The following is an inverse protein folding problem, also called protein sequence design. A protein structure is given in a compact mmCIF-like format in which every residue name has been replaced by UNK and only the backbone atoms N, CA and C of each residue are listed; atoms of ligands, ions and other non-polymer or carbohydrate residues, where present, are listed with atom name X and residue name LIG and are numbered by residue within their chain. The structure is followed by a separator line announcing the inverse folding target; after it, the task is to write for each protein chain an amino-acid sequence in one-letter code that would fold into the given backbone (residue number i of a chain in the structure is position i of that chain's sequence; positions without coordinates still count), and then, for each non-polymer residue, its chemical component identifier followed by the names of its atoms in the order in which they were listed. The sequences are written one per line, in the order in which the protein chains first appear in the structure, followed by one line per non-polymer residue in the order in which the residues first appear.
data_IF_504584937770
#
_entry.id   IF_504584937770
#
_cell.length_a   1.000
_cell.length_b   1.000
_cell.length_c   1.000
_cell.angle_alpha   90.00
_cell.angle_beta   90.00
_cell.angle_gamma   90.00
#
_symmetry.space_group_name_H-M   'P 1'
#
loop_
_entity.id
_entity.type
_entity.pdbx_description
1 polymer ?
#
# COMPACT_ATOMS: atom_id res chain seq x y z
N UNK A 1 -15.51 14.96 -3.55
CA UNK A 1 -15.62 14.03 -4.60
C UNK A 1 -16.39 12.35 -4.52
N UNK A 2 -16.92 11.79 -4.96
CA UNK A 2 -17.85 11.12 -4.65
C UNK A 2 -17.05 9.60 -4.99
N UNK A 3 -17.31 8.76 -4.66
CA UNK A 3 -16.99 7.31 -5.20
C UNK A 3 -16.77 7.47 -6.43
N UNK A 4 -17.55 7.59 -7.38
CA UNK A 4 -17.38 7.47 -8.72
C UNK A 4 -16.80 8.45 -9.56
N UNK A 5 -16.86 9.49 -9.24
CA UNK A 5 -15.97 10.88 -9.93
C UNK A 5 -14.23 10.47 -9.29
N UNK A 6 -14.14 10.11 -8.52
CA UNK A 6 -12.92 9.29 -7.95
C UNK A 6 -12.47 8.16 -8.46
N UNK A 7 -13.39 6.73 -8.82
CA UNK A 7 -13.02 6.24 -9.83
C UNK A 7 -12.93 6.38 -11.62
N UNK A 8 -13.47 7.52 -11.64
CA UNK A 8 -13.71 8.05 -12.81
C UNK A 8 -12.55 8.89 -12.82
N UNK A 9 -11.49 9.03 -12.33
CA UNK A 9 -10.37 9.98 -12.61
C UNK A 9 -9.29 8.90 -12.50
N UNK A 10 -9.37 7.88 -11.93
CA UNK A 10 -8.42 6.99 -11.75
C UNK A 10 -8.44 5.63 -13.33
N UNK A 11 -9.62 5.69 -13.95
CA UNK A 11 -9.82 5.06 -14.78
C UNK A 11 -9.14 5.95 -15.89
N UNK A 12 -9.68 7.55 -16.26
CA UNK A 12 -8.96 8.58 -17.21
C UNK A 12 -7.54 8.53 -17.24
N UNK A 13 -6.99 8.51 -15.96
CA UNK A 13 -5.38 9.04 -15.34
C UNK A 13 -4.80 7.52 -16.44
N UNK A 14 -5.89 6.22 -16.09
CA UNK A 14 -5.04 5.19 -17.02
C UNK A 14 -4.84 5.29 -18.50
N UNK A 15 -5.73 6.45 -18.79
CA UNK A 15 -6.03 6.00 -20.46
C UNK A 15 -7.12 4.73 -20.92
N UNK A 16 -7.67 4.11 -19.70
CA UNK A 16 -8.98 2.54 -19.91
C UNK A 16 -9.87 3.24 -20.72
N UNK A 17 -10.55 2.80 -21.22
CA UNK A 17 -11.89 2.59 -21.92
C UNK A 17 -13.29 2.88 -21.32
N UNK A 18 -13.98 4.15 -21.27
CA UNK A 18 -14.67 4.93 -20.15
C UNK A 18 -16.26 3.87 -20.37
N UNK A 19 -16.28 3.17 -21.03
CA UNK A 19 -17.64 2.15 -21.21
C UNK A 19 -17.70 1.55 -20.60
N UNK A 20 -16.31 0.75 -19.78
CA UNK A 20 -15.86 -0.25 -18.98
C UNK A 20 -16.77 0.21 -17.52
N UNK A 21 -16.91 1.92 -17.28
CA UNK A 21 -17.44 2.67 -15.66
C UNK A 21 -19.14 1.85 -15.56
N UNK A 22 -19.72 1.73 -16.78
CA UNK A 22 -20.81 1.30 -16.79
C UNK A 22 -21.03 0.06 -15.95
N UNK A 23 -20.06 -1.06 -15.85
CA UNK A 23 -20.37 -2.19 -15.58
C UNK A 23 -19.98 -1.93 -13.96
N UNK A 24 -19.86 -0.94 -13.30
CA UNK A 24 -19.50 -0.76 -11.77
C UNK A 24 -20.63 -0.06 -10.82
N UNK A 25 -21.01 -0.39 -9.33
CA UNK A 25 -21.94 -0.01 -8.84
C UNK A 25 -20.75 0.25 -6.91
N UNK A 26 -21.11 1.70 -6.81
CA UNK A 26 -20.47 1.98 -5.10
C UNK A 26 -21.31 2.22 -4.47
N UNK A 27 -21.98 1.45 -3.56
CA UNK A 27 -23.23 1.81 -2.94
C UNK A 27 -22.67 1.97 -1.48
N UNK A 28 -23.12 3.26 -1.13
CA UNK A 28 -22.73 3.65 0.60
C UNK A 28 -22.24 5.25 0.08
N UNK A 29 -22.35 5.78 1.31
CA UNK A 29 -21.92 7.10 1.41
C UNK A 29 -20.76 7.68 2.33
N UNK A 30 -20.16 8.28 2.61
CA UNK A 30 -19.02 8.86 3.66
C UNK A 30 -20.24 10.02 4.75
N UNK A 31 -19.92 9.66 5.63
CA UNK A 31 -18.55 9.32 6.74
C UNK A 31 -19.04 7.80 7.15
N UNK A 32 -17.96 7.02 6.44
CA UNK A 32 -18.23 5.48 7.03
C UNK A 32 -17.36 5.48 8.19
N UNK A 33 -16.57 6.10 8.94
CA UNK A 33 -15.20 6.06 9.41
C UNK A 33 -15.31 7.42 10.32
N UNK A 34 -15.07 7.50 11.34
CA UNK A 34 -14.61 8.68 12.37
C UNK A 34 -13.45 9.22 11.77
N UNK A 35 -13.85 10.37 11.12
CA UNK A 35 -12.49 10.85 10.04
C UNK A 35 -13.26 12.24 9.49
N UNK A 36 -12.60 13.41 8.96
CA UNK A 36 -13.57 14.73 8.43
C UNK A 36 -12.79 14.10 6.69
N UNK A 37 -12.03 13.02 7.02
CA UNK A 37 -11.54 13.31 4.84
C UNK A 37 -12.44 12.04 4.66
N UNK A 38 -12.58 12.02 3.29
CA UNK A 38 -13.65 11.22 2.38
C UNK A 38 -12.91 9.41 2.07
N UNK A 39 -12.61 8.68 3.25
CA UNK A 39 -11.89 7.90 3.24
C UNK A 39 -12.70 6.75 2.95
N UNK A 40 -14.01 6.54 3.03
CA UNK A 40 -14.87 5.88 2.22
C UNK A 40 -14.59 5.64 0.89
N UNK A 41 -15.00 7.12 0.11
CA UNK A 41 -14.98 6.91 -1.09
C UNK A 41 -13.78 6.69 -1.66
N UNK A 42 -12.34 7.11 -1.03
CA UNK A 42 -10.73 6.50 -1.30
C UNK A 42 -10.94 4.78 -1.51
N UNK A 43 -11.47 4.50 -0.16
CA UNK A 43 -11.33 2.69 -0.27
C UNK A 43 -12.25 2.41 -1.61
N UNK A 44 -14.05 2.74 -1.68
CA UNK A 44 -14.40 2.09 -2.55
C UNK A 44 -14.02 2.29 -4.32
N UNK A 45 -13.50 3.68 -4.49
CA UNK A 45 -12.82 4.00 -5.64
C UNK A 45 -11.74 3.09 -5.97
N UNK A 46 -10.67 2.95 -5.53
CA UNK A 46 -9.40 2.28 -5.63
C UNK A 46 -9.50 0.72 -5.41
N UNK A 47 -10.72 0.22 -4.32
CA UNK A 47 -11.19 -1.20 -4.72
C UNK A 47 -11.84 -1.54 -6.27
N UNK A 48 -12.32 -0.29 -6.45
CA UNK A 48 -13.37 -0.68 -7.39
C UNK A 48 -12.63 -0.60 -8.88
N UNK A 49 -11.32 0.40 -8.86
CA UNK A 49 -10.65 0.53 -9.74
C UNK A 49 -9.82 -0.71 -10.00
N UNK A 50 -9.45 -1.40 -8.88
CA UNK A 50 -8.49 -2.73 -8.70
C UNK A 50 -9.81 -3.78 -9.46
N UNK A 51 -11.15 -3.93 -9.09
CA UNK A 51 -11.84 -5.02 -9.38
C UNK A 51 -12.69 -4.78 -10.85
N UNK A 52 -12.41 -3.65 -11.43
CA UNK A 52 -12.59 -3.08 -12.67
C UNK A 52 -11.90 -3.73 -13.56
N UNK A 53 -10.65 -3.28 -13.55
CA UNK A 53 -9.10 -3.90 -14.41
C UNK A 53 -9.00 -5.29 -14.45
N UNK A 54 -9.68 -5.69 -12.83
CA UNK A 54 -9.62 -7.87 -13.02
C UNK A 54 -10.73 -8.02 -14.16
N UNK A 55 -11.87 -7.81 -13.70
CA UNK A 55 -13.16 -7.69 -14.83
C UNK A 55 -12.46 -7.41 -16.40
N UNK A 56 -11.94 -6.28 -17.01
CA UNK A 56 -11.45 -5.94 -18.26
C UNK A 56 -10.58 -7.04 -18.76
N UNK A 57 -9.76 -7.40 -17.90
CA UNK A 57 -8.82 -8.50 -17.97
C UNK A 57 -9.33 -9.79 -17.99
N UNK A 58 -10.48 -9.91 -17.50
CA UNK A 58 -10.96 -11.41 -17.92
C UNK A 58 -11.77 -11.07 -18.90
N UNK A 59 -12.26 -10.26 -19.51
CA UNK A 59 -12.93 -9.58 -20.93
C UNK A 59 -12.07 -10.10 -21.93
N UNK A 60 -10.63 -9.48 -21.65
CA UNK A 60 -9.81 -9.37 -22.59
C UNK A 60 -9.50 -10.84 -23.01
N UNK A 61 -9.72 -11.76 -22.07
CA UNK A 61 -9.23 -13.18 -22.32
C UNK A 61 -10.59 -14.24 -22.70
N UNK A 62 -11.54 -13.85 -22.52
CA UNK A 62 -13.12 -14.22 -22.95
C UNK A 62 -13.68 -13.42 -23.59
N UNK A 63 -14.20 -12.18 -23.77
CA UNK A 63 -15.02 -11.54 -24.34
C UNK A 63 -15.76 -11.38 -23.11
N UNK A 64 -16.04 -11.90 -22.23
CA UNK A 64 -16.99 -11.83 -21.31
C UNK A 64 -16.90 -10.47 -20.65
N UNK A 65 -18.27 -9.37 -20.35
CA UNK A 65 -18.07 -8.50 -19.41
C UNK A 65 -18.93 -9.18 -18.44
N UNK A 66 -18.72 -8.78 -17.33
CA UNK A 66 -18.94 -8.88 -15.94
C UNK A 66 -19.28 -7.14 -14.58
N UNK A 67 -20.34 -7.34 -14.13
CA UNK A 67 -20.56 -5.93 -13.36
C UNK A 67 -19.54 -6.39 -11.90
N UNK A 68 -19.16 -5.41 -11.06
CA UNK A 68 -18.43 -5.02 -10.34
C UNK A 68 -19.19 -4.28 -9.36
N UNK A 69 -19.06 -4.87 -8.00
CA UNK A 69 -19.70 -3.88 -6.68
C UNK A 69 -18.98 -3.91 -5.78
N UNK A 70 -18.71 -2.54 -5.54
CA UNK A 70 -18.00 -2.48 -4.03
C UNK A 70 -18.88 -1.51 -3.27
N UNK A 71 -19.19 -2.11 -1.88
CA UNK A 71 -19.99 -1.71 -1.01
C UNK A 71 -19.00 -1.01 0.20
N UNK A 72 -19.21 0.14 0.40
CA UNK A 72 -18.33 1.28 1.04
C UNK A 72 -18.25 0.71 2.18
N UNK A 73 -19.15 0.14 3.46
CA UNK A 73 -18.36 -0.38 4.43
C UNK A 73 -17.76 -1.49 4.11
N UNK A 74 -18.08 -2.74 3.22
CA UNK A 74 -16.88 -3.65 3.08
C UNK A 74 -15.30 -3.27 2.45
N UNK A 75 -15.62 -1.66 1.58
CA UNK A 75 -14.21 -1.12 1.22
C UNK A 75 -13.40 -1.05 2.91
N UNK A 76 -14.26 -0.30 3.56
CA UNK A 76 -14.04 0.40 5.09
C UNK A 76 -13.40 -0.66 5.37
N UNK A 77 -13.63 -2.02 5.86
CA UNK A 77 -13.34 -2.86 6.34
C UNK A 77 -12.13 -3.70 5.77
N UNK A 78 -12.15 -3.65 4.84
CA UNK A 78 -10.60 -3.70 4.22
C UNK A 78 -9.80 -3.45 4.32
N UNK A 79 -9.95 -1.54 4.27
CA UNK A 79 -8.80 -0.53 5.06
C UNK A 79 -8.54 -0.57 6.48
N UNK A 80 -8.93 -1.38 6.72
CA UNK A 80 -8.96 -1.83 8.39
C UNK A 80 -8.70 -3.21 8.56
N UNK A 81 -8.47 -4.29 7.75
CA UNK A 81 -8.27 -5.63 7.72
C UNK A 81 -7.39 -6.08 9.06
N UNK A 82 -6.65 -5.34 9.43
CA UNK A 82 -5.33 -5.85 10.14
C UNK A 82 -5.98 -5.63 11.74
N UNK A 83 -6.59 -4.58 12.00
CA UNK A 83 -7.92 -4.29 13.08
C UNK A 83 -8.86 -5.51 13.30
N UNK A 84 -8.99 -6.40 12.51
CA UNK A 84 -10.29 -7.15 12.84
C UNK A 84 -9.45 -8.72 12.48
N UNK A 85 -8.05 -8.64 12.18
CA UNK A 85 -7.81 -9.94 12.70
C UNK A 85 -7.89 -10.90 13.74
N UNK A 86 -7.81 -12.33 13.44
CA UNK A 86 -7.82 -13.09 14.60
C UNK A 86 -7.05 -13.78 14.70
N UNK A 87 -6.74 -14.54 15.77
CA UNK A 87 -5.45 -15.68 15.45
C UNK A 87 -6.10 -16.73 16.86
N UNK A 88 -6.46 -18.14 16.47
CA UNK A 88 -7.56 -18.56 17.35
C UNK A 88 -8.58 -18.27 17.79
N UNK A 89 -8.63 -17.75 18.97
CA UNK A 89 -9.86 -16.61 19.90
C UNK A 89 -9.14 -15.45 20.19
N UNK A 90 -8.13 -15.02 19.69
CA UNK A 90 -7.36 -13.62 20.03
C UNK A 90 -6.94 -12.72 19.43
N UNK A 91 -7.00 -11.12 19.69
CA UNK A 91 -6.39 -10.17 18.81
C UNK A 91 -5.21 -10.43 18.73
N UNK A 92 -4.23 -10.58 17.58
CA UNK A 92 -2.75 -10.39 17.18
C UNK A 92 -1.90 -9.64 18.10
N UNK A 93 -0.82 -10.25 18.79
CA UNK A 93 0.17 -9.75 19.55
C UNK A 93 0.30 -7.78 19.08
N UNK A 94 0.13 -6.79 20.23
CA UNK A 94 -0.04 -5.35 19.75
C UNK A 94 1.65 -4.92 19.42
N UNK A 95 1.62 -4.77 18.68
CA UNK A 95 3.22 -4.05 18.08
C UNK A 95 3.22 -2.54 18.61
N UNK A 96 3.47 -2.21 19.42
CA UNK A 96 3.62 -0.55 19.69
C UNK A 96 4.84 -0.97 21.05
N UNK A 97 5.90 -0.07 20.29
CA UNK A 97 7.07 0.02 20.68
C UNK A 97 6.85 1.17 21.55
N UNK A 98 7.32 1.20 23.35
CA UNK A 98 6.51 2.37 24.00
C UNK A 98 6.79 4.16 23.42
N UNK A 99 8.24 3.82 22.76
CA UNK A 99 8.54 5.27 22.26
C UNK A 99 7.59 5.84 20.91
N UNK A 100 6.97 5.07 20.49
CA UNK A 100 6.48 5.30 19.44
C UNK A 100 5.04 6.09 19.61
N UNK A 101 5.19 7.20 18.79
CA UNK A 101 4.03 8.47 18.67
C UNK A 101 4.24 10.06 18.61
N UNK A 102 3.69 10.43 19.34
CA UNK A 102 3.34 12.21 19.20
C UNK A 102 4.33 12.48 20.15
N UNK A 103 4.96 13.40 19.78
CA UNK A 103 5.83 13.98 21.27
C UNK A 103 5.65 15.67 20.52
N UNK A 104 5.54 16.45 21.89
CA UNK A 104 5.39 18.18 22.00
C UNK A 104 7.21 18.43 22.01
N UNK A 105 7.39 19.47 21.27
CA UNK A 105 8.37 19.83 20.74
C UNK A 105 8.87 21.16 21.53
N UNK A 106 9.99 22.17 21.86
CA UNK A 106 10.38 23.00 22.23
C UNK A 106 9.83 24.56 21.76
N UNK A 107 9.56 24.22 20.72
CA UNK A 107 8.50 25.44 20.09
C UNK A 107 7.10 25.17 20.14
N UNK A 108 6.23 24.52 20.42
CA UNK A 108 5.08 24.67 20.98
C UNK A 108 4.57 23.66 19.64
N UNK A 109 5.27 22.64 19.06
CA UNK A 109 4.79 22.40 17.55
C UNK A 109 4.74 20.71 18.07
N UNK A 110 4.50 19.48 16.97
CA UNK A 110 4.55 18.36 17.45
C UNK A 110 5.50 17.84 16.37
N UNK A 111 6.04 16.54 16.80
CA UNK A 111 6.55 15.65 16.29
C UNK A 111 6.28 14.12 16.02
N UNK A 112 6.15 13.35 15.38
CA UNK A 112 5.93 12.08 15.15
C UNK A 112 6.88 10.83 14.87
N UNK A 113 7.22 10.00 16.31
CA UNK A 113 8.56 9.08 15.79
C UNK A 113 8.03 7.51 15.72
N UNK A 114 8.17 6.89 14.48
CA UNK A 114 8.39 6.20 14.16
C UNK A 114 8.91 4.58 14.34
N UNK A 115 8.59 4.25 15.57
CA UNK A 115 10.28 3.39 16.19
C UNK A 115 9.75 1.85 16.64
N UNK A 116 8.59 1.65 14.87
CA UNK A 116 8.33 -0.06 15.35
C UNK A 116 9.59 -1.06 14.66
N UNK A 117 10.90 -0.66 14.40
CA UNK A 117 11.70 -1.33 14.28
C UNK A 117 12.76 -1.16 15.79
N UNK A 118 13.54 -2.26 15.61
CA UNK A 118 14.84 -1.78 16.68
C UNK A 118 16.19 -0.79 16.37
N UNK A 119 16.48 -0.92 14.86
CA UNK A 119 17.43 -0.38 14.24
C UNK A 119 16.79 1.44 13.89
N UNK A 120 15.83 1.88 14.27
CA UNK A 120 14.75 3.25 14.25
C UNK A 120 14.94 3.18 15.71
N UNK A 121 14.60 2.60 16.13
CA UNK A 121 14.30 2.78 18.23
C UNK A 121 15.62 3.29 18.27
N UNK A 122 16.75 2.69 18.28
CA UNK A 122 18.37 2.42 18.46
C UNK A 122 19.17 4.15 18.36
N UNK A 123 18.42 4.25 16.52
CA UNK A 123 18.92 5.70 16.15
C UNK A 123 18.16 6.54 16.66
N UNK A 124 16.88 6.83 17.08
CA UNK A 124 16.24 7.61 17.65
C UNK A 124 16.75 8.05 19.20
N UNK A 125 17.15 6.92 19.94
CA UNK A 125 17.58 7.04 21.35
C UNK A 125 18.98 7.84 21.15
N UNK A 126 19.86 7.30 20.23
CA UNK A 126 21.11 7.97 20.06
C UNK A 126 21.07 9.13 19.84
N UNK A 127 20.30 9.74 18.69
CA UNK A 127 20.28 10.88 18.23
C UNK A 127 19.89 12.14 19.26
N UNK A 128 18.86 11.14 20.31
CA UNK A 128 17.86 12.53 21.39
C UNK A 128 19.56 11.88 22.46
N UNK A 129 19.88 10.99 22.98
CA UNK A 129 21.26 11.04 23.85
C UNK A 129 20.26 10.69 24.96
N UNK A 130 18.81 9.79 24.90
CA UNK A 130 18.04 9.37 26.35
C UNK A 130 17.70 8.14 26.27
N UNK A 131 17.62 7.54 27.26
CA UNK A 131 17.12 6.02 27.43
C UNK A 131 15.80 5.60 26.71
N UNK A 132 15.71 4.32 26.46
CA UNK A 132 14.28 3.90 26.10
C UNK A 132 13.39 3.98 27.22
N UNK A 133 12.84 5.27 27.51
CA UNK A 133 11.64 5.70 28.12
C UNK A 133 10.95 6.60 27.54
N UNK A 134 9.55 6.38 27.30
CA UNK A 134 8.66 7.79 26.80
C UNK A 134 8.87 8.98 27.37
N UNK A 135 9.05 9.19 28.87
CA UNK A 135 9.31 10.41 29.14
C UNK A 135 10.61 11.01 29.28
N UNK A 136 11.80 10.28 29.07
CA UNK A 136 12.85 10.48 28.88
C UNK A 136 13.10 11.26 27.02
N UNK A 137 12.56 10.45 26.62
CA UNK A 137 12.47 10.75 25.30
C UNK A 137 11.22 12.10 25.24
N UNK A 138 10.73 12.24 25.43
CA UNK A 138 9.34 13.38 25.64
C UNK A 138 10.27 14.34 26.17
N UNK A 139 11.72 14.66 27.07
CA UNK A 139 11.96 15.41 27.61
C UNK A 139 13.07 15.79 27.22
N UNK A 140 13.96 14.73 26.32
CA UNK A 140 15.19 15.11 25.44
C UNK A 140 14.17 15.83 24.36
N UNK A 141 13.20 15.70 23.79
CA UNK A 141 12.30 16.52 22.27
C UNK A 141 12.10 17.85 22.90
N UNK A 142 11.70 17.87 24.22
CA UNK A 142 11.60 19.24 24.83
C UNK A 142 12.70 20.04 24.61
N UNK A 143 13.76 19.83 24.70
CA UNK A 143 14.90 20.66 24.03
C UNK A 143 15.21 20.97 22.30
N UNK A 144 14.55 20.52 21.66
CA UNK A 144 14.60 20.82 20.03
C UNK A 144 13.07 21.63 19.85
N UNK A 145 13.55 22.55 18.82
CA UNK A 145 12.86 22.81 17.80
C UNK A 145 12.28 21.76 16.66
N UNK A 146 10.55 21.72 16.64
CA UNK A 146 10.19 20.76 15.97
C UNK A 146 11.12 20.84 14.30
N UNK A 147 11.34 21.47 13.58
CA UNK A 147 12.08 21.64 12.28
C UNK A 147 13.54 21.22 11.95
N UNK A 148 13.74 21.59 13.47
CA UNK A 148 15.50 21.17 13.05
C UNK A 148 15.75 19.78 13.53
N UNK A 149 14.67 19.32 14.58
CA UNK A 149 14.98 17.52 14.78
C UNK A 149 13.87 17.06 13.76
N UNK A 150 13.03 17.07 12.96
CA UNK A 150 12.92 16.72 11.95
C UNK A 150 14.02 16.51 10.64
N UNK A 151 14.67 17.79 10.36
CA UNK A 151 15.93 17.53 9.60
C UNK A 151 16.80 16.27 9.90
N UNK A 152 17.21 16.43 11.40
CA UNK A 152 17.99 16.16 12.36
C UNK A 152 17.83 13.88 12.20
N UNK A 153 16.76 13.97 12.06
CA UNK A 153 16.60 12.61 11.84
C UNK A 153 16.26 11.81 10.61
N UNK A 154 16.18 12.62 9.78
CA UNK A 154 16.29 12.67 8.48
C UNK A 154 17.19 12.44 7.55
N UNK A 155 18.38 13.03 8.11
CA UNK A 155 19.64 13.02 7.97
C UNK A 155 20.48 11.93 8.36
N UNK A 156 19.92 12.00 9.52
CA UNK A 156 20.25 10.47 10.50
C UNK A 156 19.88 8.95 9.55
N UNK A 157 18.92 8.89 8.63
CA UNK A 157 17.69 7.78 8.30
C UNK A 157 17.29 7.17 8.75
N UNK A 158 16.47 8.15 9.57
CA UNK A 158 15.63 7.68 11.17
C UNK A 158 13.89 8.08 10.43
N UNK A 159 13.10 7.30 11.10
CA UNK A 159 11.53 7.55 10.53
C UNK A 159 10.73 8.63 11.49
N UNK A 160 10.64 9.45 11.12
CA UNK A 160 10.09 10.78 11.81
C UNK A 160 9.90 11.95 11.09
N UNK A 161 8.69 12.02 11.37
CA UNK A 161 7.70 13.65 11.06
C UNK A 161 7.34 14.68 11.60
N UNK A 162 7.66 15.94 11.51
CA UNK A 162 6.96 17.13 12.05
C UNK A 162 5.46 16.70 11.61
N UNK A 163 4.61 17.57 12.80
CA UNK A 163 3.24 17.44 12.28
C UNK A 163 3.24 18.94 11.72
N UNK A 164 3.17 18.98 10.44
CA UNK A 164 2.66 20.21 9.74
C UNK A 164 1.49 20.71 8.87
N UNK A 165 0.84 21.90 8.89
CA UNK A 165 -0.06 22.52 8.53
C UNK A 165 -0.12 22.13 7.35
N UNK A 166 -1.41 22.35 6.43
CA UNK A 166 -1.54 22.14 4.86
C UNK A 166 -0.52 22.97 4.55
N UNK A 167 -0.87 24.67 4.78
CA UNK A 167 -0.14 25.28 3.88
C UNK A 167 1.59 25.28 4.40
N UNK A 168 2.13 24.88 5.91
CA UNK A 168 3.36 24.43 5.53
C UNK A 168 4.25 23.51 4.70
N UNK A 169 3.09 22.50 4.63
CA UNK A 169 3.30 21.33 3.53
C UNK A 169 3.40 22.11 2.18
N UNK A 170 2.16 22.86 1.88
CA UNK A 170 2.06 23.49 0.11
C UNK A 170 3.63 24.13 0.02
N UNK A 171 3.86 24.76 1.03
CA UNK A 171 5.44 25.71 1.17
C UNK A 171 6.55 24.70 0.55
N UNK A 172 6.87 23.61 0.74
CA UNK A 172 7.79 22.98 0.44
C UNK A 172 7.82 22.03 -1.06
N UNK A 173 9.70 22.46 -0.88
CA UNK A 173 9.70 22.24 -2.62
C UNK A 173 9.04 20.74 -3.12
N UNK A 174 9.61 19.75 -1.90
CA UNK A 174 8.77 18.50 -2.07
C UNK A 174 7.64 18.36 -2.59
N UNK A 175 6.50 19.23 -1.79
CA UNK A 175 5.06 19.06 -1.94
C UNK A 175 4.70 19.78 -3.37
N UNK A 176 5.14 20.80 -4.01
CA UNK A 176 5.77 21.00 -5.28
C UNK A 176 5.70 19.91 -6.61
N UNK A 177 6.91 19.43 -6.07
CA UNK A 177 7.52 18.38 -7.22
C UNK A 177 6.56 17.51 -6.94
N UNK A 178 5.89 16.85 -5.77
CA UNK A 178 4.71 15.52 -6.29
C UNK A 178 2.84 16.21 -6.71
N UNK A 179 2.79 17.60 -6.16
CA UNK A 179 1.70 18.03 -7.34
C UNK A 179 2.15 18.35 -9.07
N UNK A 180 2.98 18.57 -9.53
CA UNK A 180 3.66 17.84 -10.46
C UNK A 180 3.42 16.99 -11.26
N UNK A 181 3.37 15.84 -10.62
CA UNK A 181 2.93 14.18 -11.18
C UNK A 181 1.55 14.15 -10.67
N UNK A 182 1.05 13.06 -11.77
CA UNK A 182 -0.47 12.42 -11.85
C UNK A 182 -0.62 11.49 -10.63
N UNK A 183 -1.92 10.80 -10.39
CA UNK A 183 -1.88 10.05 -9.45
C UNK A 183 -1.29 9.16 -9.69
N UNK A 184 -1.08 8.60 -10.70
CA UNK A 184 0.41 6.89 -10.16
C UNK A 184 0.69 7.14 -12.09
N UNK A 185 1.51 6.74 -12.52
CA UNK A 185 2.01 6.68 -13.72
C UNK A 185 2.06 5.54 -14.58
N UNK A 186 1.82 5.24 -15.57
CA UNK A 186 2.17 3.37 -16.48
C UNK A 186 2.70 4.47 -17.90
N UNK A 187 4.08 3.66 -17.63
CA UNK A 187 5.18 3.96 -18.43
C UNK A 187 5.59 3.02 -19.44
N UNK A 188 5.77 3.10 -20.47
CA UNK A 188 6.58 2.09 -21.39
C UNK A 188 8.01 2.18 -21.25
N UNK A 189 8.83 1.02 -20.65
CA UNK A 189 10.42 1.25 -20.46
C UNK A 189 11.30 -0.01 -21.18
N UNK A 190 10.73 -0.68 -22.38
CA UNK A 190 11.29 -1.50 -22.88
C UNK A 190 10.47 -2.40 -24.06
N UNK A 191 10.52 -2.46 -25.62
CA UNK A 191 10.39 -3.01 -26.67
C UNK A 191 10.44 -4.65 -26.37
N UNK A 192 8.96 -4.87 -26.88
CA UNK A 192 8.71 -6.48 -26.35
C UNK A 192 7.44 -6.91 -27.03
N UNK A 193 7.52 -8.34 -27.83
CA UNK A 193 6.16 -8.43 -28.79
C UNK A 193 4.84 -8.52 -28.23
N UNK A 194 3.96 -8.30 -28.40
CA UNK A 194 2.47 -8.43 -27.74
C UNK A 194 2.58 -10.08 -27.05
N UNK A 195 2.01 -10.07 -25.67
CA UNK A 195 2.30 -11.19 -25.35
C UNK A 195 0.66 -11.49 -24.02
N UNK A 196 -0.02 -12.33 -25.28
CA UNK A 196 -1.87 -11.97 -24.54
C UNK A 196 -1.63 -13.16 -23.38
N UNK A 197 -3.39 -13.17 -22.39
CA UNK A 197 -2.81 -13.85 -21.28
C UNK A 197 -2.49 -15.36 -21.55
N UNK A 198 -1.95 -15.62 -20.49
CA UNK A 198 -2.07 -17.17 -20.56
C UNK A 198 -3.07 -18.04 -20.18
N UNK A 199 -3.23 -19.02 -20.39
CA UNK A 199 -4.26 -19.25 -19.43
C UNK A 199 -5.30 -19.82 -20.19
N UNK A 200 -6.13 -20.21 -21.91
CA UNK A 200 -7.39 -19.90 -22.19
C UNK A 200 -8.05 -20.78 -21.86
N UNK A 201 -8.86 -19.78 -20.98
CA UNK A 201 -10.41 -21.01 -20.31
C UNK A 201 -10.27 -21.19 -18.83
N UNK A 202 -9.44 -20.61 -18.21
CA UNK A 202 -8.95 -20.59 -16.71
C UNK A 202 -10.27 -20.13 -16.08
N UNK A 203 -10.35 -20.18 -15.16
CA UNK A 203 -12.02 -19.60 -14.00
C UNK A 203 -11.83 -18.45 -13.51
N UNK A 204 -9.86 -17.94 -13.15
CA UNK A 204 -10.17 -17.05 -12.40
C UNK A 204 -9.45 -16.08 -13.20
N UNK A 205 -9.56 -14.82 -13.22
CA UNK A 205 -9.10 -13.56 -13.81
C UNK A 205 -7.63 -13.85 -14.31
N UNK A 206 -7.00 -13.74 -13.48
CA UNK A 206 -5.07 -13.65 -13.13
C UNK A 206 -4.53 -15.16 -13.38
N UNK A 207 -5.23 -15.67 -13.29
CA UNK A 207 -4.57 -17.04 -13.38
C UNK A 207 -3.54 -17.46 -14.84
N UNK A 208 -2.68 -17.94 -14.14
CA UNK A 208 -1.12 -17.95 -14.85
C UNK A 208 0.02 -16.60 -14.62
N UNK A 209 -0.78 -15.58 -13.80
CA UNK A 209 0.00 -14.37 -14.05
C UNK A 209 1.34 -14.83 -13.22
N UNK A 210 2.33 -14.87 -13.11
CA UNK A 210 3.61 -14.85 -11.95
C UNK A 210 3.58 -13.25 -11.07
N UNK A 211 3.69 -12.87 -10.17
CA UNK A 211 3.95 -11.55 -9.54
C UNK A 211 5.16 -12.23 -8.47
N UNK A 212 6.52 -11.70 -8.73
CA UNK A 212 7.43 -11.48 -7.40
C UNK A 212 7.50 -10.38 -6.83
N UNK A 213 6.77 -10.32 -5.62
CA UNK A 213 6.72 -9.42 -4.65
C UNK A 213 7.78 -9.57 -3.31
N UNK A 214 8.72 -8.01 -3.78
CA UNK A 214 9.70 -8.09 -2.98
C UNK A 214 9.27 -6.94 -1.78
N UNK A 215 8.67 -6.68 -1.91
CA UNK A 215 7.52 -5.70 -0.89
C UNK A 215 7.31 -5.87 0.65
N UNK A 216 6.98 -4.96 1.70
CA UNK A 216 7.19 -5.48 3.13
C UNK A 216 5.93 -4.64 3.33
N UNK A 217 5.59 -4.38 4.74
CA UNK A 217 4.23 -4.16 5.34
C UNK A 217 3.61 -4.25 5.01
N UNK A 218 2.78 -2.29 4.81
CA UNK A 218 1.12 -2.88 4.04
C UNK A 218 0.95 -2.34 2.11
N UNK A 219 1.46 -1.24 1.42
CA UNK A 219 0.81 -0.82 0.60
C UNK A 219 1.15 -1.90 -0.40
N UNK A 220 2.71 -2.52 -0.12
CA UNK A 220 3.18 -3.42 -1.37
C UNK A 220 2.54 -4.71 -1.50
N UNK A 221 2.40 -5.12 -0.04
CA UNK A 221 1.89 -6.60 0.20
C UNK A 221 -0.12 -6.29 -0.04
N UNK A 222 -0.76 -5.33 0.19
CA UNK A 222 -1.77 -5.43 -0.09
C UNK A 222 -2.08 -5.34 -1.59
N UNK A 223 -0.94 -5.01 -2.61
CA UNK A 223 -0.97 -5.07 -3.84
C UNK A 223 -1.05 -6.52 -4.79
N UNK A 224 0.22 -6.74 -3.38
CA UNK A 224 0.20 -8.58 -3.75
C UNK A 224 -0.73 -8.80 -3.52
N UNK A 225 -1.43 -9.25 -2.26
CA UNK A 225 -2.71 -9.60 -2.36
C UNK A 225 -4.14 -9.32 -2.72
N UNK A 226 -4.02 -8.16 -3.63
CA UNK A 226 -4.83 -7.56 -4.46
C UNK A 226 -5.17 -8.66 -5.61
N UNK A 227 -4.02 -9.37 -6.53
CA UNK A 227 -3.32 -9.83 -7.61
C UNK A 227 -3.90 -11.56 -7.10
N UNK A 228 -3.15 -11.54 -5.69
CA UNK A 228 -3.47 -13.38 -5.14
C UNK A 228 -5.20 -13.51 -5.28
N UNK A 229 -5.85 -12.60 -5.12
CA UNK A 229 -7.51 -13.20 -4.56
C UNK A 229 -8.05 -13.13 -6.17
N UNK A 230 -7.64 -12.41 -6.85
CA UNK A 230 -8.15 -13.16 -8.41
C UNK A 230 -7.27 -14.24 -9.33
N UNK A 231 -6.53 -15.05 -8.79
CA UNK A 231 -5.81 -16.14 -9.42
C UNK A 231 -4.36 -15.76 -9.84
N UNK A 232 -3.94 -14.91 -9.05
CA UNK A 232 -2.18 -14.36 -9.48
C UNK A 232 -1.30 -15.72 -8.70
N UNK A 233 -0.49 -16.47 -9.56
CA UNK A 233 0.70 -17.10 -8.36
C UNK A 233 1.48 -15.84 -7.69
N UNK A 234 1.42 -15.06 -6.17
CA UNK A 234 2.19 -14.39 -5.86
C UNK A 234 3.22 -15.10 -4.78
N UNK A 235 4.58 -15.02 -5.59
CA UNK A 235 5.55 -15.34 -4.79
C UNK A 235 6.33 -13.87 -3.48
N UNK A 236 6.15 -13.68 -2.01
CA UNK A 236 6.44 -13.00 -1.36
C UNK A 236 7.91 -13.69 -1.16
N UNK A 237 8.88 -12.53 -1.39
CA UNK A 237 10.45 -12.84 -0.89
C UNK A 237 10.68 -11.63 -0.27
N UNK A 238 11.08 -12.21 1.01
CA UNK A 238 11.90 -11.07 2.00
C UNK A 238 13.72 -11.74 2.37
N UNK A 239 13.83 -10.61 2.88
CA UNK A 239 15.53 -10.56 3.39
C UNK A 239 15.68 -11.49 4.62
N UNK A 240 16.31 -12.37 5.15
CA UNK A 240 16.12 -13.30 6.36
C UNK A 240 16.79 -12.14 7.59
N UNK A 241 17.26 -10.83 7.06
CA UNK A 241 17.62 -10.07 8.17
C UNK A 241 16.90 -8.90 8.44
N UNK A 242 15.76 -8.86 7.28
CA UNK A 242 14.84 -7.98 7.57
C UNK A 242 13.88 -8.08 8.44
N UNK A 243 13.30 -6.65 9.97
CA UNK A 243 12.16 -7.60 10.73
C UNK A 243 11.19 -7.43 9.79
N UNK A 244 10.29 -7.80 10.77
CA UNK A 244 8.59 -8.15 10.17
C UNK A 244 7.17 -7.56 11.19
N UNK A 245 6.59 -7.68 10.65
CA UNK A 245 5.27 -7.43 11.58
C UNK A 245 4.74 -8.38 11.75
N UNK A 246 4.36 -9.12 12.49
CA UNK A 246 3.43 -10.12 12.59
C UNK A 246 2.43 -10.26 12.10
N UNK A 247 1.38 -9.95 12.58
CA UNK A 247 0.33 -9.55 11.98
C UNK A 247 -0.48 -8.84 10.80
N UNK A 248 0.79 -7.95 10.25
CA UNK A 248 0.88 -7.75 8.85
C UNK A 248 1.28 -8.52 7.75
N UNK A 249 1.96 -9.22 8.19
CA UNK A 249 2.46 -10.44 7.25
C UNK A 249 1.14 -11.71 7.45
N UNK A 250 0.90 -11.91 8.50
CA UNK A 250 -0.36 -12.82 8.82
C UNK A 250 -1.78 -12.08 7.42
N UNK A 251 -2.07 -10.82 7.95
CA UNK A 251 -2.84 -10.11 6.64
C UNK A 251 -3.06 -10.32 6.01
N UNK A 252 -1.45 -9.84 5.18
CA UNK A 252 -1.18 -9.74 3.75
C UNK A 252 -1.02 -10.56 2.93
N UNK A 253 -0.22 -11.65 3.62
CA UNK A 253 0.13 -12.89 3.55
C UNK A 253 -1.17 -13.72 2.86
N UNK A 254 -2.16 -13.70 2.82
CA UNK A 254 -3.60 -14.54 2.47
C UNK A 254 -3.13 -14.38 0.98
N UNK A 255 -2.96 -15.69 0.31
CA UNK A 255 -3.46 -16.01 -1.10
C UNK A 255 -1.67 -16.12 -1.80
N UNK A 256 -0.45 -15.76 -0.78
CA UNK A 256 0.58 -15.59 -1.16
C UNK A 256 1.52 -17.03 -0.93
N UNK A 257 2.46 -17.44 -1.42
CA UNK A 257 3.69 -18.13 -1.14
C UNK A 257 4.95 -16.76 -0.31
N UNK A 258 5.47 -17.22 0.31
CA UNK A 258 6.48 -16.67 0.74
C UNK A 258 7.83 -17.21 1.17
N UNK A 259 8.66 -16.87 0.12
CA UNK A 259 10.19 -17.39 0.35
C UNK A 259 11.51 -16.15 0.68
N UNK A 260 12.55 -16.78 1.16
CA UNK A 260 13.65 -15.75 1.33
C UNK A 260 14.70 -16.05 0.36
N UNK A 261 15.20 -14.84 0.27
CA UNK A 261 16.45 -14.84 -0.66
C UNK A 261 17.28 -13.18 0.00
N UNK A 262 18.75 -13.31 0.11
CA UNK A 262 19.48 -12.35 1.03
C UNK A 262 19.62 -11.55 -0.28
N UNK A 263 19.56 -10.29 -0.93
CA UNK A 263 20.39 -9.45 -2.39
C UNK A 263 21.15 -9.11 -2.11
N UNK A 264 21.97 -9.65 -0.83
CA UNK A 264 23.56 -9.02 0.07
C UNK A 264 24.92 -10.07 -0.85
N UNK A 265 24.14 -11.21 -0.85
CA UNK A 265 24.99 -12.41 -1.43
C UNK A 265 24.61 -13.06 -3.10
N UNK A 266 25.86 -13.12 -3.26
CA UNK A 266 25.86 -13.57 -4.92
C UNK A 266 24.84 -14.10 -5.40
N UNK A 267 24.74 -15.24 -4.98
CA UNK A 267 23.78 -16.78 -4.88
C UNK A 267 22.63 -16.02 -4.81
N UNK A 268 22.23 -15.52 -3.64
CA UNK A 268 20.99 -14.86 -3.65
C UNK A 268 20.32 -13.45 -4.63
N UNK A 269 21.04 -12.96 -5.34
CA UNK A 269 20.63 -11.83 -6.60
C UNK A 269 20.51 -13.14 -7.80
N UNK A 270 21.57 -14.06 -8.23
CA UNK A 270 21.18 -15.07 -9.28
C UNK A 270 19.81 -15.81 -8.93
N UNK A 271 19.52 -16.31 -8.13
CA UNK A 271 17.78 -16.71 -7.66
C UNK A 271 17.04 -16.01 -7.70
N UNK A 272 17.01 -14.64 -7.44
CA UNK A 272 16.11 -13.64 -7.88
C UNK A 272 15.96 -13.55 -9.17
N UNK A 273 16.84 -13.30 -10.11
CA UNK A 273 17.19 -13.14 -11.56
C UNK A 273 16.50 -14.36 -12.14
N UNK A 274 16.44 -15.07 -11.83
CA UNK A 274 16.20 -16.70 -12.41
C UNK A 274 14.41 -16.43 -11.88
N UNK A 275 14.02 -16.33 -10.94
CA UNK A 275 12.61 -16.32 -10.81
C UNK A 275 12.12 -14.64 -11.52
N UNK A 276 12.82 -13.77 -11.37
CA UNK A 276 12.34 -12.50 -12.72
C UNK A 276 12.14 -12.87 -14.02
N UNK A 277 13.34 -14.05 -14.91
CA UNK A 277 13.09 -14.05 -15.94
C UNK A 277 11.68 -14.87 -16.70
N UNK A 278 10.97 -15.60 -15.23
CA UNK A 278 9.39 -16.17 -15.50
C UNK A 278 8.44 -15.19 -15.10
N UNK A 279 8.70 -13.91 -14.47
CA UNK A 279 7.75 -13.42 -14.22
C UNK A 279 6.99 -12.53 -14.79
N UNK A 280 5.82 -12.07 -14.63
CA UNK A 280 4.68 -11.11 -15.37
C UNK A 280 4.80 -9.84 -14.72
N UNK A 281 5.02 -9.76 -13.78
CA UNK A 281 4.86 -8.66 -12.59
C UNK A 281 6.03 -8.40 -11.64
N UNK A 282 6.97 -7.81 -11.42
CA UNK A 282 8.25 -7.48 -10.27
C UNK A 282 7.60 -6.24 -9.43
N UNK A 283 6.95 -6.50 -8.30
CA UNK A 283 6.75 -5.46 -7.04
C UNK A 283 7.38 -5.20 -6.05
N UNK A 284 7.98 -4.25 -5.78
CA UNK A 284 8.94 -3.00 -5.20
C UNK A 284 8.04 -2.19 -4.21
N UNK A 285 8.10 -2.11 -2.74
CA UNK A 285 8.07 -0.54 -2.12
C UNK A 285 8.85 0.10 -1.50
N UNK A 286 10.36 0.04 -2.22
CA UNK A 286 11.43 0.36 -1.60
C UNK A 286 11.63 2.07 -1.86
N UNK A 287 12.50 2.66 -1.08
CA UNK A 287 13.00 3.77 -2.04
C UNK A 287 13.43 3.72 -3.31
N UNK A 288 12.98 4.89 -4.26
CA UNK A 288 13.52 4.94 -5.85
C UNK A 288 15.16 5.04 -5.63
N UNK A 289 15.54 4.21 -6.75
CA UNK A 289 16.47 3.82 -6.81
C UNK A 289 17.45 2.19 -5.81
N UNK A 290 16.57 2.02 -4.53
CA UNK A 290 16.69 1.30 -3.79
C UNK A 290 17.66 -0.33 -4.13
N UNK A 291 16.68 -0.70 -5.28
CA UNK A 291 17.10 -2.11 -6.14
C UNK A 291 17.79 -2.14 -7.04
N UNK A 292 17.78 -0.56 -8.17
CA UNK A 292 18.85 -0.64 -9.15
C UNK A 292 19.88 -0.78 -8.30
N UNK A 293 20.30 -0.40 -7.00
CA UNK A 293 22.03 -0.33 -6.58
C UNK A 293 22.27 -1.96 -6.39
N UNK A 294 21.27 -2.90 -6.54
CA UNK A 294 21.68 -4.49 -6.88
C UNK A 294 21.40 -5.24 -7.97
N UNK A 295 20.82 -4.14 -8.87
CA UNK A 295 20.86 -4.97 -10.46
C UNK A 295 19.15 -5.08 -10.47
N UNK A 296 18.03 -4.74 -9.59
CA UNK A 296 16.97 -4.84 -9.72
C UNK A 296 15.76 -3.79 -10.00
N UNK A 297 16.65 -2.78 -11.06
CA UNK A 297 16.09 -1.73 -11.59
C UNK A 297 15.09 -1.59 -12.93
N UNK A 298 13.74 -1.02 -13.15
CA UNK A 298 13.26 -1.00 -14.12
C UNK A 298 13.53 -1.53 -15.31
N UNK A 299 14.55 -0.71 -16.23
CA UNK A 299 14.83 -1.13 -17.00
C UNK A 299 16.40 -2.45 -17.53
N UNK A 300 16.58 -2.89 -15.90
CA UNK A 300 17.89 -3.85 -15.85
C UNK A 300 16.68 -5.01 -16.03
N UNK A 301 15.84 -4.87 -15.77
CA UNK A 301 14.37 -5.99 -15.27
C UNK A 301 13.91 -6.10 -16.71
N UNK A 302 13.65 -5.21 -17.29
CA UNK A 302 13.00 -5.04 -18.79
C UNK A 302 13.63 -5.83 -19.60
N UNK A 303 15.35 -5.03 -19.83
CA UNK A 303 15.87 -6.71 -20.56
C UNK A 303 16.04 -8.34 -20.03
N UNK A 304 15.75 -8.43 -19.45
CA UNK A 304 16.24 -9.63 -18.09
C UNK A 304 14.98 -10.18 -18.67
N UNK A 305 13.99 -9.55 -18.55
CA UNK A 305 12.44 -10.45 -19.05
C UNK A 305 11.83 -8.88 -19.83
N UNK A 306 12.04 -9.32 -21.08
CA UNK A 306 11.14 -7.97 -22.14
C UNK A 306 9.08 -8.68 -21.72
N UNK A 307 8.67 -7.47 -21.77
CA UNK A 307 6.79 -7.76 -21.28
C UNK A 307 7.42 -7.75 -20.06
N UNK A 308 7.50 -7.63 -19.11
CA UNK A 308 7.85 -7.48 -17.69
C UNK A 308 6.90 -6.14 -17.42
N UNK A 309 6.19 -6.34 -15.95
CA UNK A 309 5.42 -4.98 -15.13
C UNK A 309 6.31 -4.84 -14.20
N UNK A 310 7.00 -4.02 -14.14
CA UNK A 310 7.82 -2.85 -12.84
C UNK A 310 6.67 -2.43 -12.46
N UNK A 311 6.44 -2.54 -11.19
CA UNK A 311 5.39 -1.88 -9.90
C UNK A 311 6.42 -1.37 -9.02
N UNK A 312 6.30 -0.18 -8.53
CA UNK A 312 6.99 0.93 -8.26
C UNK A 312 6.19 1.77 -6.83
N UNK A 313 6.06 1.46 -5.61
CA UNK A 313 5.83 2.03 -4.70
C UNK A 313 6.61 2.41 -3.41
N UNK A 314 6.70 3.84 -3.34
CA UNK A 314 7.27 5.05 -2.05
C UNK A 314 5.95 5.74 -1.83
N UNK A 315 6.73 6.44 -0.92
CA UNK A 315 6.23 7.53 0.55
C UNK A 315 6.10 8.45 -0.27
N UNK A 316 7.24 9.31 -0.44
CA UNK A 316 7.15 10.61 -0.82
C UNK A 316 7.47 11.03 -2.33
N UNK A 317 6.93 10.15 -3.27
CA UNK A 317 7.13 10.32 -4.71
C UNK A 317 8.57 9.77 -4.96
N UNK A 318 8.56 9.78 -6.26
CA UNK A 318 9.60 9.57 -7.20
C UNK A 318 10.67 11.00 -7.42
N UNK A 319 10.16 12.23 -7.50
CA UNK A 319 10.28 13.65 -7.59
C UNK A 319 10.63 14.25 -6.42
N UNK A 320 11.66 15.49 -6.30
CA UNK A 320 11.91 16.16 -5.23
C UNK A 320 13.06 15.48 -4.08
N UNK A 321 13.18 17.02 -3.23
CA UNK A 321 13.86 16.54 -2.41
C UNK A 321 14.19 15.55 -1.51
N UNK A 322 12.50 14.80 -0.97
CA UNK A 322 12.29 13.78 -0.47
C UNK A 322 12.15 12.31 -0.81
N UNK A 323 12.26 12.39 -2.40
CA UNK A 323 12.41 10.97 -2.87
C UNK A 323 13.37 9.70 -2.11
N UNK A 324 14.55 10.22 -1.82
CA UNK A 324 14.77 9.69 -0.96
C UNK A 324 14.60 9.25 1.03
N UNK A 325 13.66 10.04 0.88
CA UNK A 325 13.56 10.11 2.47
C UNK A 325 12.19 8.58 2.69
N UNK A 326 13.16 8.81 3.79
CA UNK A 326 11.99 7.22 4.45
C UNK A 326 10.44 7.78 4.72
N UNK A 327 9.67 6.82 4.73
CA UNK A 327 8.49 6.82 5.09
C UNK A 327 7.44 5.69 5.51
N UNK A 328 6.40 6.11 6.10
CA UNK A 328 5.50 5.19 5.91
C UNK A 328 4.24 5.95 6.23
N UNK A 329 3.06 5.32 5.49
CA UNK A 329 1.64 6.17 5.81
C UNK A 329 1.25 7.21 7.26
N UNK A 330 1.21 6.85 8.35
CA UNK A 330 1.40 7.29 9.01
C UNK A 330 2.28 8.86 9.19
N UNK A 331 3.32 8.66 8.85
CA UNK A 331 4.69 9.99 8.62
C UNK A 331 4.28 10.80 7.19
N UNK A 332 3.62 10.28 6.25
CA UNK A 332 3.26 11.09 5.08
C UNK A 332 1.78 11.43 5.91
N UNK A 333 0.68 11.43 6.49
CA UNK A 333 -0.57 11.87 6.89
C UNK A 333 0.32 13.08 7.94
N UNK A 334 0.97 12.78 8.60
CA UNK A 334 1.88 13.97 9.36
C UNK A 334 2.30 14.98 8.78
N UNK A 335 3.35 14.64 8.04
CA UNK A 335 4.14 15.63 7.08
C UNK A 335 3.15 16.08 6.38
N UNK A 336 2.40 15.88 5.62
CA UNK A 336 0.52 16.51 4.50
C UNK A 336 0.03 17.26 5.14
N UNK A 337 0.07 17.43 6.34
CA UNK A 337 -0.93 18.32 7.11
C UNK A 337 -2.56 17.61 7.18
N UNK A 338 -2.53 15.94 6.85
CA UNK A 338 -3.50 15.21 6.70
C UNK A 338 -3.46 14.77 8.82
N UNK A 339 -2.50 14.92 9.39
CA UNK A 339 -2.80 14.42 10.92
C UNK A 339 -3.03 16.28 11.86
N UNK A 340 -2.92 16.93 10.73
CA UNK A 340 -2.93 18.08 11.36
C UNK A 340 -4.60 18.54 11.31
N UNK A 341 -5.31 18.69 10.21
CA UNK A 341 -6.49 18.50 10.08
C UNK A 341 -7.47 17.88 11.18
N UNK A 342 -7.13 16.61 10.70
CA UNK A 342 -7.68 15.56 11.84
C UNK A 342 -8.28 16.39 13.29
N UNK A 343 -6.91 16.73 13.69
CA UNK A 343 -7.15 17.34 14.93
C UNK A 343 -7.76 18.40 15.04
N UNK A 344 -7.59 19.59 14.23
CA UNK A 344 -8.15 20.55 14.34
C UNK A 344 -9.71 20.06 14.46
N UNK A 345 -10.37 19.35 12.94
CA UNK A 345 -11.33 19.16 13.20
C UNK A 345 -12.30 18.69 14.50
N UNK A 346 -11.36 17.78 15.37
CA UNK A 346 -11.56 16.82 16.51
C UNK A 346 -11.84 17.72 17.65
N UNK A 347 -11.12 18.96 17.58
CA UNK A 347 -10.57 19.73 18.65
C UNK A 347 -10.03 19.18 19.85
N UNK A 348 -8.61 18.49 19.19
CA UNK A 348 -8.50 17.72 19.98
C UNK A 348 -6.68 18.11 20.27
N UNK A 349 -6.20 18.04 21.56
CA UNK A 349 -4.81 18.74 22.12
C UNK A 349 -4.03 17.92 21.10
N UNK A 350 -4.05 16.50 21.12
CA UNK A 350 -2.61 15.98 20.15
C UNK A 350 -2.87 15.38 19.09
N UNK A 351 -2.23 15.51 17.87
CA UNK A 351 -2.16 15.16 16.74
C UNK A 351 -3.00 13.47 16.42
N UNK A 352 -3.61 13.88 15.50
CA UNK A 352 -4.30 12.37 15.40
C UNK A 352 -4.39 12.04 13.66
N UNK A 353 -4.07 10.70 13.75
CA UNK A 353 -4.05 10.41 12.33
C UNK A 353 -5.21 9.82 11.79
N UNK A 354 -5.55 9.99 10.27
CA UNK A 354 -6.66 8.98 9.80
C UNK A 354 -7.21 7.61 10.79
N UNK A 355 -8.74 7.28 10.86
CA UNK A 355 -9.03 5.86 11.25
C UNK A 355 -8.36 4.83 10.86
N UNK A 356 -7.45 4.59 10.20
CA UNK A 356 -6.74 3.57 9.22
C UNK A 356 -5.29 4.17 8.62
N UNK A 357 -4.49 2.87 8.18
CA UNK A 357 -3.53 3.45 6.76
C UNK A 357 -3.71 3.83 5.70
N UNK A 358 -4.96 4.35 5.45
CA UNK A 358 -5.53 4.50 4.42
C UNK A 358 -4.92 4.85 3.12
N UNK A 359 -3.40 5.37 3.27
CA UNK A 359 -3.07 5.94 2.19
C UNK A 359 -1.85 4.28 1.53
N UNK A 360 -1.38 3.57 2.87
CA UNK A 360 -1.73 2.27 2.24
C UNK A 360 -1.87 1.31 1.56
N UNK A 361 -3.09 1.35 1.99
CA UNK A 361 -4.33 0.90 1.32
C UNK A 361 -4.51 0.93 0.13
N UNK A 362 -4.90 2.07 -0.30
CA UNK A 362 -5.51 3.10 -1.63
C UNK A 362 -4.45 2.72 -2.25
N UNK A 363 -2.69 3.00 -1.86
CA UNK A 363 -1.81 3.17 -2.51
C UNK A 363 -1.26 1.34 -3.16
N UNK A 364 -1.74 0.57 -2.02
CA UNK A 364 -1.82 -0.96 -2.65
C UNK A 364 -2.72 -1.29 -3.82
N UNK A 365 -4.11 -0.36 -3.58
CA UNK A 365 -4.89 -1.16 -5.01
C UNK A 365 -4.74 0.01 -6.08
N UNK A 366 -4.33 1.17 -6.09
CA UNK A 366 -3.92 1.52 -7.27
C UNK A 366 -2.14 0.73 -7.72
N UNK A 367 -1.56 0.21 -6.79
CA UNK A 367 -0.53 -0.41 -7.39
C UNK A 367 -0.76 -1.44 -8.43
N UNK A 368 -1.90 -2.76 -7.78
CA UNK A 368 -2.72 -4.10 -7.86
C UNK A 368 -3.35 -3.16 -9.52
N UNK A 369 -4.01 -2.14 -9.78
CA UNK A 369 -5.08 -1.55 -10.75
C UNK A 369 -3.66 -1.05 -11.91
N UNK A 370 -2.68 -0.96 -11.44
CA UNK A 370 -1.59 -0.11 -12.35
C UNK A 370 -0.89 -1.32 -12.67
N UNK A 371 -0.47 -2.47 -12.29
CA UNK A 371 -0.34 -3.76 -12.77
C UNK A 371 -0.94 -4.32 -13.60
N UNK A 372 -2.19 -4.56 -13.23
CA UNK A 372 -3.22 -5.13 -14.70
C UNK A 372 -3.47 -4.40 -15.48
N UNK A 373 -3.94 -3.24 -15.55
CA UNK A 373 -3.67 -2.21 -16.95
C UNK A 373 -2.82 -2.42 -17.52
N UNK A 374 -0.94 -2.17 -17.22
CA UNK A 374 0.53 -2.58 -17.68
C UNK A 374 0.24 -3.72 -18.40
N UNK A 375 -0.63 -5.12 -17.76
CA UNK A 375 -0.30 -6.18 -18.10
C UNK A 375 -1.59 -6.11 -19.19
N UNK A 376 -2.68 -5.35 -19.42
CA UNK A 376 -3.60 -5.41 -20.74
C UNK A 376 -3.40 -4.45 -21.70
N UNK A 377 -2.22 -3.64 -21.14
CA UNK A 377 -1.16 -2.77 -22.42
C UNK A 377 -0.26 -3.86 -23.09
N UNK A 378 0.56 -4.65 -22.42
CA UNK A 378 1.26 -5.70 -22.50
C UNK A 378 0.82 -6.75 -23.95
N UNK A 379 -0.97 -7.02 -23.41
CA UNK A 379 -1.26 -8.06 -24.19
C UNK A 379 -1.94 -7.16 -25.67
N UNK A 380 -2.10 -6.05 -25.35
CA UNK A 380 -2.73 -5.49 -26.50
C UNK A 380 -1.54 -4.52 -27.70
N UNK A 381 -0.60 -4.12 -27.07
CA UNK A 381 0.46 -3.17 -27.85
C UNK A 381 1.99 -3.66 -27.66
N UNK A 382 2.43 -4.57 -26.51
CA UNK A 382 3.91 -5.20 -26.21
C UNK A 382 3.97 -4.60 -25.23
N UNK A 383 5.40 -4.61 -25.31
CA UNK A 383 6.34 -3.90 -24.63
C UNK A 383 6.72 -4.08 -23.04
N UNK A 384 7.49 -3.44 -22.53
CA UNK A 384 7.60 -3.76 -20.75
C UNK A 384 7.04 -2.16 -20.13
N UNK A 385 6.56 -2.73 -18.97
CA UNK A 385 5.56 -1.40 -18.38
C UNK A 385 6.47 -1.03 -16.93
N UNK A 386 6.42 0.76 -17.04
CA UNK A 386 7.19 0.43 -14.96
C UNK A 386 5.43 1.70 -14.33
N UNK A 387 4.86 0.85 -13.48
CA UNK A 387 3.98 1.66 -12.96
C UNK A 387 4.39 2.04 -11.60
N UNK A 388 4.06 3.43 -11.44
CA UNK A 388 4.61 4.61 -10.61
C UNK A 388 3.30 4.69 -9.52
N UNK A 389 3.83 4.56 -8.14
CA UNK A 389 2.10 5.21 -7.24
C UNK A 389 3.02 5.75 -6.33
N UNK A 390 3.01 6.85 -5.45
CA UNK A 390 3.24 7.17 -3.82
C UNK A 390 2.19 7.05 -2.91
N UNK A 391 2.59 7.32 -1.51
CA UNK A 391 1.76 7.57 -0.46
C UNK A 391 1.57 9.13 -0.79
N UNK A 392 2.07 10.03 -0.82
CA UNK A 392 2.13 11.23 -0.16
C UNK A 392 1.13 12.13 -1.84
N UNK A 393 1.56 11.14 -2.88
CA UNK A 393 0.51 11.45 -4.02
C UNK A 393 -0.88 11.14 -4.00
N UNK A 394 -1.01 10.05 -3.16
CA UNK A 394 -2.52 9.41 -2.82
C UNK A 394 -3.17 9.96 -1.55
N UNK A 395 -2.23 11.19 -1.07
CA UNK A 395 -3.06 11.70 0.23
C UNK A 395 -2.92 13.01 -0.66
N UNK A 396 -2.27 13.54 -0.78
CA UNK A 396 -2.79 14.69 -1.28
C UNK A 396 -4.32 14.30 -2.55
N UNK A 397 -4.49 12.97 -3.32
CA UNK A 397 -5.62 12.95 -4.00
C UNK A 397 -6.77 13.20 -3.09
N UNK A 398 -6.66 12.34 -1.50
CA UNK A 398 -7.97 12.54 -0.63
C UNK A 398 -7.96 13.84 -0.22
N UNK A 399 -7.33 14.47 -0.17
CA UNK A 399 -7.38 16.43 0.51
C UNK A 399 -7.86 16.85 -0.30
N UNK A 400 -8.34 16.45 -2.56
CA UNK A 400 -8.75 17.38 -2.78
C UNK A 400 -10.25 16.65 -2.85
N UNK A 401 -10.96 15.56 -2.01
CA UNK A 401 -12.29 15.03 -1.87
C UNK A 401 -12.91 16.12 -1.47
N UNK A 402 -12.54 17.37 -0.36
CA UNK A 402 -13.01 17.94 0.18
C UNK A 402 -13.34 16.88 1.62
N UNK A 403 -13.54 17.89 2.46
CA UNK A 403 -13.90 17.78 3.79
C UNK A 403 -15.55 17.36 4.54
N UNK A 404 -15.38 16.86 5.48
CA UNK A 404 -16.90 16.54 6.00
C UNK A 404 -17.40 17.07 7.57
N UNK A 405 -17.39 17.90 7.54
CA UNK A 405 -17.80 19.02 8.79
C UNK A 405 -17.65 18.15 10.23
N UNK A 406 -18.57 17.40 9.97
CA UNK A 406 -19.43 16.53 10.96
C UNK A 406 -18.58 15.00 11.03
N UNK A 407 -17.73 14.77 10.16
CA UNK A 407 -17.16 13.43 10.06
C UNK A 407 -16.31 13.08 11.38
N UNK A 408 -16.63 13.36 12.56
CA UNK A 408 -15.52 12.81 13.72
C UNK A 408 -16.56 12.29 14.57
N UNK A 409 -18.19 12.68 13.99
CA UNK A 409 -19.61 12.07 14.79
C UNK A 409 -19.84 10.63 14.26
N UNK A 410 -19.01 10.26 12.93
CA UNK A 410 -19.48 8.70 13.35
C UNK A 410 -18.87 7.78 13.73
N UNK A 411 -19.79 6.87 13.77
CA UNK A 411 -19.67 5.73 15.02
C UNK A 411 -18.18 5.00 14.51
N UNK A 412 -17.37 4.73 15.31
CA UNK A 412 -16.21 3.58 15.12
C UNK A 412 -16.49 2.57 14.42
N UNK A 413 -16.38 1.62 13.28
CA UNK A 413 -16.73 0.20 13.12
C UNK A 413 -15.89 -1.03 13.60
N UNK A 414 -16.89 -1.56 14.75
CA UNK A 414 -16.61 -2.58 15.64
C UNK A 414 -16.25 -3.92 14.58
N UNK A 415 -15.80 -5.12 15.11
CA UNK A 415 -15.60 -6.39 14.39
C UNK A 415 -17.27 -6.91 14.15
N UNK A 416 -18.15 -6.97 15.20
CA UNK A 416 -19.23 -7.13 15.33
C UNK A 416 -20.18 -6.50 14.23
N UNK A 417 -19.91 -5.08 13.61
CA UNK A 417 -20.46 -4.29 12.84
C UNK A 417 -19.85 -5.26 11.39
N UNK A 418 -18.62 -6.11 11.03
CA UNK A 418 -18.36 -6.62 9.88
C UNK A 418 -18.29 -8.18 9.73
N UNK A 419 -19.06 -8.69 10.95
CA UNK A 419 -18.84 -10.15 10.80
C UNK A 419 -19.33 -10.78 9.59
N UNK A 420 -19.75 -10.15 8.64
CA UNK A 420 -20.49 -11.05 7.35
C UNK A 420 -19.38 -10.38 6.54
N UNK A 421 -18.40 -9.84 6.64
CA UNK A 421 -17.14 -9.52 5.66
C UNK A 421 -15.68 -9.87 6.24
N UNK A 422 -16.26 -11.42 6.85
CA UNK A 422 -14.88 -11.65 7.77
C UNK A 422 -15.08 -13.63 7.01
N UNK A 423 -13.69 -13.67 6.87
CA UNK A 423 -13.94 -15.32 6.83
C UNK A 423 -12.76 -16.49 7.30
N UNK A 424 -12.80 -17.56 7.97
CA UNK A 424 -11.69 -18.01 8.60
C UNK A 424 -10.99 -18.60 7.74
N UNK A 425 -9.61 -19.38 7.77
CA UNK A 425 -8.76 -20.34 6.75
C UNK A 425 -7.92 -20.53 8.08
N UNK A 426 -7.99 -21.91 7.86
CA UNK A 426 -6.60 -22.80 8.80
C UNK A 426 -4.88 -22.37 7.85
N UNK A 427 -4.55 -22.62 8.79
CA UNK A 427 -2.59 -21.63 8.34
C UNK A 427 -2.03 -22.32 9.73
N UNK A 428 -0.65 -21.83 9.16
CA UNK A 428 0.52 -22.61 10.25
C UNK A 428 0.57 -21.66 11.30
N UNK A 429 -0.07 -20.51 11.32
CA UNK A 429 -0.12 -19.61 12.52
C UNK A 429 -1.59 -19.91 13.24
N UNK A 430 -2.32 -21.67 13.38
CA UNK A 430 -3.82 -21.81 13.95
C UNK A 430 -4.84 -21.25 13.20
N UNK A 431 -5.94 -20.92 13.62
CA UNK A 431 -6.99 -20.55 13.56
C UNK A 431 -7.28 -19.11 12.66
N UNK A 432 -7.11 -18.22 11.43
CA UNK A 432 -7.27 -17.06 10.89
C UNK A 432 -8.76 -16.46 10.58
N UNK A 433 -8.82 -15.80 11.27
CA UNK A 433 -9.72 -15.00 11.01
C UNK A 433 -9.39 -13.55 10.29
N UNK A 434 -9.64 -12.93 9.10
CA UNK A 434 -9.69 -11.77 8.10
C UNK A 434 -10.87 -11.52 7.62
N UNK A 435 -10.36 -10.39 7.22
CA UNK A 435 -11.45 -9.61 5.96
C UNK A 435 -11.42 -10.44 4.63
N UNK A 436 -12.59 -10.28 4.14
CA UNK A 436 -12.73 -10.66 2.42
C UNK A 436 -12.63 -9.62 1.94
N UNK A 437 -12.45 -10.25 0.56
CA UNK A 437 -12.30 -9.20 -0.38
C UNK A 437 -13.66 -8.76 -0.94
N UNK A 438 -13.12 -7.22 -0.99
CA UNK A 438 -14.61 -6.46 -0.91
C UNK A 438 -15.36 -6.08 -2.07
N UNK A 439 -14.57 -6.14 -3.09
CA UNK A 439 -15.01 -6.36 -4.29
C UNK A 439 -15.76 -7.37 -4.59
N UNK A 440 -16.73 -7.72 -5.04
CA UNK A 440 -18.00 -8.85 -5.67
C UNK A 440 -17.81 -8.72 -7.34
N UNK A 441 -17.64 -9.62 -7.60
CA UNK A 441 -17.26 -9.83 -9.53
C UNK A 441 -18.11 -10.60 -9.78
N UNK A 442 -19.51 -10.45 -10.43
CA UNK A 442 -20.50 -11.35 -11.12
C UNK A 442 -19.88 -12.92 -11.36
N UNK A 443 -19.22 -13.04 -12.28
CA UNK A 443 -18.58 -14.56 -13.03
C UNK A 443 -17.69 -14.29 -12.25
N UNK A 444 -16.60 -14.20 -12.06
CA UNK A 444 -15.36 -14.54 -11.07
C UNK A 444 -15.31 -14.06 -9.79
N UNK A 445 -16.10 -14.75 -8.68
CA UNK A 445 -15.30 -14.08 -7.20
C UNK A 445 -14.22 -14.42 -6.87
N UNK A 446 -14.04 -13.47 -6.19
CA UNK A 446 -12.66 -12.98 -5.73
C UNK A 446 -12.69 -13.98 -4.41
N UNK A 447 -11.17 -14.47 -4.17
CA UNK A 447 -11.33 -15.74 -2.69
C UNK A 447 -9.39 -15.87 -2.70
N UNK A 448 -8.71 -16.23 -1.49
CA UNK A 448 -7.65 -16.55 -1.29
C UNK A 448 -7.37 -17.72 -1.42
N UNK A 449 -7.07 -18.40 -2.19
CA UNK A 449 -6.64 -19.49 -2.83
C UNK A 449 -5.81 -20.64 -2.06
N UNK A 450 -4.54 -19.47 -1.06
CA UNK A 450 -3.90 -20.20 -0.19
C UNK A 450 -3.96 -19.12 1.27
N UNK A 451 -3.62 -19.98 2.44
CA UNK A 451 -3.72 -19.71 3.93
C UNK A 451 -2.48 -18.71 4.03
N UNK A 452 -2.68 -17.51 4.80
CA UNK A 452 -1.11 -17.20 5.12
C UNK A 452 -0.15 -17.61 5.73
N UNK A 453 0.83 -17.37 5.30
CA UNK A 453 2.25 -18.12 5.70
C UNK A 453 3.66 -17.79 6.08
N UNK A 454 4.20 -18.22 6.81
CA UNK A 454 5.69 -17.36 8.19
C UNK A 454 6.60 -17.12 6.74
N UNK A 455 7.58 -15.98 7.15
CA UNK A 455 8.53 -15.92 6.41
C UNK A 455 9.37 -16.99 5.80
N UNK A 456 9.57 -17.20 4.54
CA UNK A 456 10.52 -18.62 4.50
C UNK A 456 9.39 -19.91 4.66
N UNK A 457 8.49 -19.99 4.31
CA UNK A 457 7.87 -21.06 4.60
C UNK A 457 7.74 -22.02 3.24
N UNK A 458 8.38 -21.50 1.88
CA UNK A 458 8.43 -22.02 0.62
C UNK A 458 9.56 -21.87 0.22
N UNK A 459 10.02 -22.53 -0.85
CA UNK A 459 11.31 -22.78 -1.50
C UNK A 459 11.09 -21.06 -2.65
N UNK A 460 12.09 -20.74 -3.14
CA UNK A 460 12.25 -19.94 -3.85
C UNK A 460 11.98 -20.05 -5.44
N UNK A 461 10.97 -21.12 -6.11
CA UNK A 461 10.61 -21.44 -7.06
C UNK A 461 9.13 -21.13 -7.32
N UNK A 462 8.57 -20.91 -8.68
CA UNK A 462 7.15 -21.06 -9.38
C UNK A 462 6.76 -22.50 -8.75
N UNK A 463 5.85 -22.59 -9.53
CA UNK A 463 4.67 -23.61 -9.20
C UNK A 463 4.43 -24.34 -10.90
#
# INVERSE_FOLDING_TARGET
MTPELALKHIWTTAQCDPTALRSVSLPGTDPGLPSVYRVGALASATIAASGLATAEYHRLRTGRRQHVTVEMRRALASFRSERYLRIDEGPPPALRDPVMGFYATRDGRWIQLHTNFPHHLEGVLKVLGCANDRAAVAEAIRGWDGATLDQTLADAGLCAALIRTPDEWAALDQSKAIAGLPLFEIERIGDAPVEPPRGAGAERPLAGVRVLDVSRIIAGPVAGRALAQHGAEVLMVNGPHLPNIAPLVIDNGRGKRSAVIDLRDATGRETLNGLVSDADVFLQAYRPGALTARGFGPEELARVRPGIVYVSVCAYGHKGPWAGRRGFDSLVQSASGIAFTEREAAGWDEPKHLPCQALDHATGYLAAFGAMAALTRRATEGGSWHVRVSLAQTGRWLQSFGLLPDGWKAPDVSIDDVRDCLGTVQSEFGRVLGVLPAERLEETPAYFALPPARIGAHEAKWE
#
